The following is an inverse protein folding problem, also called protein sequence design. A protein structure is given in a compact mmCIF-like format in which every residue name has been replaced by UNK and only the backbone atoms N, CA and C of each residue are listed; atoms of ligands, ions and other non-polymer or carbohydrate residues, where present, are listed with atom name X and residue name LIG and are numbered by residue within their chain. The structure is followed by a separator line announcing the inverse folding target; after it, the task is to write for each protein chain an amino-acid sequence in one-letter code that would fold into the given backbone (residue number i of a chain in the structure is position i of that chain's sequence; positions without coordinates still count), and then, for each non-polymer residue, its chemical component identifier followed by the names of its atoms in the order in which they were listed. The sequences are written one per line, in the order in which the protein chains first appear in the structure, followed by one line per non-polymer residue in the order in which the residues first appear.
data_IF_685912881269
#
_entry.id   IF_685912881269
#
_cell.length_a   1.000
_cell.length_b   1.000
_cell.length_c   1.000
_cell.angle_alpha   90.00
_cell.angle_beta   90.00
_cell.angle_gamma   90.00
#
_symmetry.space_group_name_H-M   'P 1'
#
loop_
_entity.id
_entity.type
_entity.pdbx_description
1 polymer ?
#
# COMPACT_ATOMS: atom_id res chain seq x y z
N UNK A 1 -20.54 -12.26 -11.63
CA UNK A 1 -19.33 -11.76 -10.75
C UNK A 1 -19.26 -12.22 -9.75
N UNK A 2 -19.89 -13.68 -9.54
CA UNK A 2 -19.52 -14.76 -8.58
C UNK A 2 -18.15 -14.66 -8.21
N UNK A 3 -17.41 -15.53 -9.26
CA UNK A 3 -15.98 -15.47 -9.10
C UNK A 3 -15.22 -14.72 -9.11
N UNK A 4 -15.01 -13.72 -9.53
CA UNK A 4 -14.30 -12.41 -9.65
C UNK A 4 -12.99 -12.46 -8.43
N UNK A 5 -13.48 -12.65 -7.24
CA UNK A 5 -12.51 -12.18 -5.20
C UNK A 5 -12.83 -14.03 -5.01
N UNK A 6 -12.52 -15.11 -6.03
CA UNK A 6 -12.69 -16.29 -5.67
C UNK A 6 -11.62 -16.71 -4.06
N UNK A 7 -12.19 -16.96 -2.68
CA UNK A 7 -11.26 -17.21 -1.42
C UNK A 7 -10.58 -18.75 -2.19
N UNK A 8 -11.33 -19.73 -2.43
CA UNK A 8 -10.48 -20.83 -2.98
C UNK A 8 -9.50 -20.46 -4.09
N UNK A 9 -9.45 -19.47 -5.28
CA UNK A 9 -8.69 -19.28 -6.28
C UNK A 9 -7.59 -18.43 -5.21
N UNK A 10 -7.47 -17.55 -4.22
CA UNK A 10 -6.49 -16.99 -3.53
C UNK A 10 -5.73 -18.34 -2.94
N UNK A 11 -6.74 -19.26 -2.01
CA UNK A 11 -6.01 -20.70 -1.21
C UNK A 11 -4.46 -20.53 -2.52
N UNK A 12 -5.26 -20.99 -3.72
CA UNK A 12 -4.62 -21.68 -4.82
C UNK A 12 -3.39 -21.27 -5.32
N UNK A 13 -3.44 -19.71 -5.47
CA UNK A 13 -2.51 -18.87 -5.77
C UNK A 13 -1.14 -18.74 -4.42
N UNK A 14 -1.52 -19.22 -3.15
CA UNK A 14 -0.76 -18.79 -2.30
C UNK A 14 -0.15 -20.26 -2.01
N UNK A 15 -0.80 -21.32 -2.04
CA UNK A 15 0.11 -22.57 -2.70
C UNK A 15 1.07 -22.83 -3.15
N UNK A 16 0.80 -22.01 -4.08
CA UNK A 16 1.64 -22.50 -5.26
C UNK A 16 2.94 -21.20 -5.09
N UNK A 17 2.77 -20.44 -4.95
CA UNK A 17 3.66 -19.32 -4.13
C UNK A 17 4.65 -19.46 -3.19
N UNK A 18 4.10 -20.33 -1.77
CA UNK A 18 4.83 -21.15 -1.07
C UNK A 18 5.47 -22.38 -1.60
N UNK A 19 5.26 -23.03 -2.75
CA UNK A 19 6.19 -23.83 -3.31
C UNK A 19 7.30 -23.41 -4.08
N UNK A 20 7.67 -22.21 -4.31
CA UNK A 20 8.83 -21.50 -4.89
C UNK A 20 9.34 -21.02 -3.43
N UNK A 21 8.90 -20.39 -2.48
CA UNK A 21 9.59 -19.25 -1.96
C UNK A 21 9.73 -20.07 -0.55
N UNK A 22 8.59 -20.79 0.02
CA UNK A 22 9.11 -21.52 1.23
C UNK A 22 8.34 -20.56 2.11
N UNK A 23 8.99 -20.49 3.03
CA UNK A 23 8.46 -19.24 4.47
C UNK A 23 8.72 -18.27 4.22
N UNK A 24 9.56 -17.68 2.94
CA UNK A 24 9.84 -16.11 2.90
C UNK A 24 8.43 -15.39 3.31
N UNK A 25 8.34 -14.14 3.15
CA UNK A 25 7.18 -13.46 3.28
C UNK A 25 6.39 -13.64 1.92
N UNK A 26 5.15 -13.64 1.79
CA UNK A 26 4.33 -13.29 0.25
C UNK A 26 3.49 -11.85 1.26
N UNK A 27 3.60 -11.14 0.20
CA UNK A 27 2.37 -10.10 0.13
C UNK A 27 1.09 -10.35 -1.10
N UNK A 28 -0.35 -9.35 -0.64
CA UNK A 28 -1.21 -9.47 -1.42
C UNK A 28 -1.62 -8.07 -1.92
N UNK A 29 -1.60 -7.76 -3.09
CA UNK A 29 -2.47 -6.21 -3.83
C UNK A 29 -3.64 -6.24 -3.41
N UNK A 30 -4.38 -5.23 -2.84
CA UNK A 30 -5.80 -5.33 -2.60
C UNK A 30 -6.07 -4.26 -2.82
N UNK A 31 -6.80 -4.22 -3.98
CA UNK A 31 -7.68 -2.80 -4.23
C UNK A 31 -8.76 -2.17 -3.13
N UNK A 32 -8.64 -0.98 -2.70
CA UNK A 32 -9.75 -0.62 -1.93
C UNK A 32 -11.00 -0.30 -2.51
N UNK A 33 -10.87 0.08 -4.31
CA UNK A 33 -12.19 0.56 -4.84
C UNK A 33 -13.01 -1.19 -4.97
N UNK A 34 -12.03 -2.33 -4.93
CA UNK A 34 -12.83 -3.52 -4.97
C UNK A 34 -14.10 -3.44 -4.01
N UNK A 35 -14.99 -3.98 -4.69
CA UNK A 35 -16.48 -4.23 -3.88
C UNK A 35 -16.60 -4.91 -2.48
N UNK A 36 -16.13 -6.34 -2.42
CA UNK A 36 -16.08 -6.79 -1.51
C UNK A 36 -14.42 -7.06 -0.31
N UNK A 37 -14.21 -5.62 -0.47
CA UNK A 37 -12.65 -5.06 0.00
C UNK A 37 -12.19 -5.45 1.58
N UNK A 38 -13.56 -5.68 2.67
CA UNK A 38 -13.39 -5.60 3.39
C UNK A 38 -13.17 -7.63 3.41
N UNK A 39 -14.01 -8.19 2.56
CA UNK A 39 -14.12 -9.81 3.06
C UNK A 39 -12.27 -10.23 2.24
N UNK A 40 -11.92 -9.40 1.39
CA UNK A 40 -10.84 -9.92 0.29
C UNK A 40 -9.79 -9.88 1.20
N UNK A 41 -9.53 -8.35 1.88
CA UNK A 41 -8.54 -8.47 3.01
C UNK A 41 -8.22 -8.94 4.14
N UNK A 42 -9.70 -9.92 4.53
CA UNK A 42 -9.84 -11.05 5.56
C UNK A 42 -9.45 -12.30 4.79
N UNK A 43 -9.50 -12.81 3.83
CA UNK A 43 -9.75 -13.96 3.21
C UNK A 43 -8.04 -14.40 3.06
N UNK A 44 -7.53 -12.95 2.38
CA UNK A 44 -5.82 -12.70 2.33
C UNK A 44 -5.08 -12.91 3.43
N UNK A 45 -5.32 -12.20 5.17
CA UNK A 45 -5.25 -12.82 5.98
C UNK A 45 -4.79 -14.31 6.56
N UNK A 46 -6.23 -14.72 6.27
CA UNK A 46 -6.65 -15.93 6.51
C UNK A 46 -6.08 -17.49 5.89
N UNK A 47 -5.39 -17.25 4.70
CA UNK A 47 -4.89 -17.69 3.80
C UNK A 47 -3.32 -18.09 4.11
N UNK A 48 -2.51 -16.66 4.72
CA UNK A 48 -1.16 -16.78 4.70
C UNK A 48 -0.18 -15.46 4.29
N UNK A 49 -1.32 -14.86 4.13
CA UNK A 49 -0.16 -13.48 2.84
C UNK A 49 0.23 -12.61 4.58
N UNK A 50 1.64 -12.39 4.33
CA UNK A 50 2.45 -11.66 5.62
C UNK A 50 1.73 -9.89 5.65
N UNK A 51 1.57 -9.89 4.06
CA UNK A 51 1.52 -8.51 3.48
C UNK A 51 0.66 -8.10 3.03
N UNK A 52 -0.68 -7.05 3.47
CA UNK A 52 -1.26 -6.12 2.54
C UNK A 52 -1.09 -5.04 2.16
N UNK A 53 -0.48 -5.05 0.88
CA UNK A 53 -0.59 -3.53 0.01
C UNK A 53 -2.13 -2.92 -0.45
N UNK A 54 -2.15 -1.88 -0.33
CA UNK A 54 -3.45 -1.31 -0.71
C UNK A 54 -3.91 -0.01 -1.25
N UNK A 55 -3.88 0.30 -2.39
CA UNK A 55 -4.47 1.43 -3.17
C UNK A 55 -5.28 1.30 -3.66
N UNK A 56 -5.88 2.24 -5.10
CA UNK A 56 -6.89 2.54 -5.57
C UNK A 56 -7.83 3.38 -4.75
N UNK A 57 -7.45 4.11 -3.65
CA UNK A 57 -8.32 4.56 -2.55
C UNK A 57 -7.89 4.92 -1.23
N UNK A 58 -8.48 5.07 -0.63
CA UNK A 58 -8.20 5.85 1.17
C UNK A 58 -8.31 4.55 1.86
N UNK A 59 -7.33 3.20 2.17
CA UNK A 59 -7.71 2.45 2.94
C UNK A 59 -8.24 2.17 4.27
N UNK A 60 -8.88 3.36 4.89
CA UNK A 60 -9.11 3.55 6.12
C UNK A 60 -9.46 2.64 7.13
N UNK A 61 -10.45 2.01 6.89
CA UNK A 61 -10.39 0.72 7.64
C UNK A 61 -9.87 -0.62 7.35
N UNK A 62 -9.01 -0.33 6.99
CA UNK A 62 -8.04 -1.75 6.82
C UNK A 62 -7.30 -2.92 7.98
N UNK A 63 -6.88 -1.97 8.83
CA UNK A 63 -7.02 -2.42 10.04
C UNK A 63 -8.25 -2.91 11.02
N UNK A 64 -9.50 -2.43 10.76
CA UNK A 64 -10.70 -3.25 11.21
C UNK A 64 -10.98 -4.70 10.75
N UNK A 65 -10.97 -4.40 9.31
CA UNK A 65 -10.61 -5.93 8.42
C UNK A 65 -9.74 -7.23 8.85
N UNK A 66 -7.99 -6.58 9.85
CA UNK A 66 -7.47 -7.51 9.60
C UNK A 66 -7.04 -7.47 10.99
N UNK A 67 -7.62 -7.28 12.04
CA UNK A 67 -7.67 -7.05 13.58
C UNK A 67 -7.16 -8.16 14.34
N UNK A 68 -8.04 -9.38 13.54
CA UNK A 68 -7.57 -11.16 14.19
C UNK A 68 -6.34 -11.34 13.40
N UNK A 69 -5.17 -10.29 12.86
CA UNK A 69 -4.06 -10.74 12.22
C UNK A 69 -3.07 -9.74 12.84
N UNK A 70 -2.86 -9.14 13.69
CA UNK A 70 -1.84 -8.38 14.36
C UNK A 70 -0.30 -8.33 13.38
N UNK A 71 0.46 -9.96 13.23
CA UNK A 71 1.44 -9.97 12.75
C UNK A 71 1.41 -9.86 11.04
N UNK A 72 0.09 -9.34 10.37
CA UNK A 72 0.08 -8.80 9.16
C UNK A 72 0.66 -7.47 8.82
N UNK A 73 1.10 -7.09 8.32
CA UNK A 73 2.13 -5.82 7.76
C UNK A 73 1.05 -5.15 6.60
N UNK A 74 0.27 -4.31 7.07
CA UNK A 74 -0.42 -3.16 5.85
C UNK A 74 0.66 -1.87 5.55
N UNK A 75 0.26 -1.93 4.36
CA UNK A 75 1.23 -1.18 3.69
C UNK A 75 0.21 -0.32 2.47
N UNK A 76 -0.46 0.71 2.99
CA UNK A 76 -1.00 1.44 2.25
C UNK A 76 -0.31 2.39 1.14
N UNK A 77 -0.57 2.39 -0.37
CA UNK A 77 -0.59 3.03 -1.34
C UNK A 77 -0.83 4.45 -0.95
N UNK A 78 0.04 5.39 -1.37
CA UNK A 78 -0.56 7.01 -1.42
C UNK A 78 0.08 7.75 -1.82
N UNK A 79 -0.38 8.76 -2.74
CA UNK A 79 -0.03 9.85 -3.73
C UNK A 79 0.43 11.77 -2.85
N UNK A 80 0.37 11.89 -1.55
CA UNK A 80 0.77 12.61 -1.04
C UNK A 80 0.81 12.94 0.37
N UNK A 81 1.56 13.77 1.20
CA UNK A 81 1.35 13.85 2.97
C UNK A 81 -0.04 14.16 3.32
N UNK A 82 -0.67 14.53 2.50
CA UNK A 82 -2.00 14.70 2.80
C UNK A 82 -2.38 13.22 3.01
N UNK A 83 -2.42 12.17 2.03
CA UNK A 83 -3.18 10.85 1.78
C UNK A 83 -2.78 10.18 3.33
N UNK A 84 -1.26 10.40 3.99
CA UNK A 84 -0.83 10.09 4.86
C UNK A 84 -1.35 10.42 5.70
N UNK A 85 -1.53 11.30 6.40
CA UNK A 85 -2.06 12.24 7.60
C UNK A 85 -3.02 11.64 8.05
N UNK A 86 -4.33 11.77 6.75
CA UNK A 86 -5.78 11.28 6.77
C UNK A 86 -5.96 9.45 7.00
N UNK A 87 -4.97 8.43 6.62
CA UNK A 87 -4.31 7.35 6.80
C UNK A 87 -4.13 7.54 8.22
N UNK A 88 -2.98 7.77 8.89
CA UNK A 88 -2.22 8.07 10.21
C UNK A 88 -2.92 8.19 11.28
N UNK A 89 -3.72 9.24 11.12
CA UNK A 89 -5.05 10.20 12.08
C UNK A 89 -6.13 8.71 12.38
N UNK A 90 -6.75 8.76 11.59
CA UNK A 90 -7.52 7.59 11.35
C UNK A 90 -7.15 6.22 11.72
N UNK A 91 -6.18 5.87 11.71
CA UNK A 91 -5.67 4.42 12.30
C UNK A 91 -5.64 4.53 13.47
N UNK A 92 -4.67 5.73 14.07
CA UNK A 92 -4.59 5.89 15.52
C UNK A 92 -5.51 6.40 16.40
N UNK A 93 -6.48 6.87 15.90
CA UNK A 93 -7.76 6.99 16.93
C UNK A 93 -8.84 5.88 16.94
N UNK A 94 -9.43 4.82 15.73
CA UNK A 94 -9.73 4.35 15.74
C UNK A 94 -9.43 3.03 16.10
N UNK A 95 -8.03 2.19 15.71
CA UNK A 95 -7.75 1.25 16.29
C UNK A 95 -6.36 0.78 16.60
N UNK A 96 -5.77 2.17 17.62
CA UNK A 96 -4.31 2.17 17.93
C UNK A 96 -3.25 1.46 17.07
N UNK A 97 -3.40 1.94 15.57
CA UNK A 97 -2.79 1.06 14.67
C UNK A 97 -2.07 2.40 13.82
N UNK A 98 -0.60 1.92 13.49
CA UNK A 98 -0.07 3.01 11.95
C UNK A 98 0.57 1.97 11.07
N UNK A 99 0.66 2.53 9.91
CA UNK A 99 0.79 1.80 9.04
C UNK A 99 2.55 0.86 9.16
N UNK A 100 2.55 -0.27 8.89
CA UNK A 100 3.81 -0.72 9.03
C UNK A 100 4.55 -0.59 7.96
N UNK A 101 4.92 0.43 6.68
CA UNK A 101 5.11 1.03 5.99
C UNK A 101 3.89 1.79 4.97
N UNK A 102 4.44 2.33 3.73
CA UNK A 102 3.92 3.16 3.18
C UNK A 102 4.63 3.18 1.84
N UNK A 103 3.82 3.14 0.07
CA UNK A 103 4.60 3.27 -0.50
C UNK A 103 3.78 4.63 -1.01
N UNK A 104 4.69 5.18 -1.84
CA UNK A 104 4.45 7.01 -2.14
C UNK A 104 4.66 6.41 -3.67
N UNK A 105 3.38 6.68 -4.87
CA UNK A 105 3.81 6.58 -5.78
C UNK A 105 2.98 8.09 -6.93
N UNK A 106 4.57 8.02 -7.45
CA UNK A 106 4.47 9.40 -8.22
C UNK A 106 3.85 9.58 -9.46
N UNK A 107 3.75 10.99 -10.15
CA UNK A 107 2.76 10.51 -11.42
C UNK A 107 3.04 9.86 -12.95
N UNK A 108 4.42 9.10 -12.87
CA UNK A 108 5.11 8.39 -13.35
C UNK A 108 4.48 6.86 -13.50
N UNK A 109 3.81 6.54 -12.35
CA UNK A 109 3.42 5.50 -12.02
C UNK A 109 2.58 4.51 -12.98
N UNK A 110 2.15 3.42 -13.25
CA UNK A 110 1.03 2.71 -14.62
C UNK A 110 -0.30 2.48 -13.60
N UNK A 111 -1.08 2.57 -14.55
CA UNK A 111 -2.57 2.29 -14.30
C UNK A 111 -3.54 3.81 -13.55
N UNK A 112 -4.19 3.26 -12.81
CA UNK A 112 -4.76 4.21 -12.35
C UNK A 112 -4.00 5.51 -11.43
N UNK A 113 -4.06 6.41 -11.25
CA UNK A 113 -3.15 8.00 -10.84
C UNK A 113 -4.31 8.50 -9.60
N UNK A 114 -3.49 8.27 -8.81
CA UNK A 114 -3.48 9.38 -7.52
C UNK A 114 -3.52 10.82 -7.92
N UNK A 115 -3.34 11.45 -9.29
CA UNK A 115 -3.48 13.06 -9.70
C UNK A 115 -4.12 13.00 -10.97
N UNK A 116 -4.63 14.24 -10.90
CA UNK A 116 -5.14 14.52 -12.09
C UNK A 116 -4.21 14.70 -13.17
N UNK A 117 -4.87 14.95 -14.67
CA UNK A 117 -3.93 15.18 -15.63
C UNK A 117 -2.95 16.36 -15.65
N UNK A 118 -3.29 17.51 -15.19
CA UNK A 118 -2.26 18.45 -14.74
C UNK A 118 -1.66 18.25 -13.85
N UNK A 119 -1.75 17.58 -12.57
CA UNK A 119 -0.76 17.34 -11.86
C UNK A 119 0.15 16.20 -12.42
N UNK A 120 0.06 15.45 -13.40
CA UNK A 120 1.07 14.70 -14.01
C UNK A 120 2.03 15.69 -14.55
N UNK A 121 1.78 16.72 -15.10
CA UNK A 121 2.28 17.51 -15.94
C UNK A 121 3.26 18.32 -15.04
N UNK A 122 2.84 18.37 -13.69
CA UNK A 122 3.22 19.67 -12.46
C UNK A 122 4.59 19.24 -12.00
N UNK A 123 5.53 19.89 -12.30
CA UNK A 123 6.48 19.84 -11.16
C UNK A 123 6.79 19.19 -9.72
N UNK A 124 6.31 19.77 -9.16
CA UNK A 124 5.91 20.37 -8.10
C UNK A 124 5.07 18.46 -7.84
N UNK A 125 4.22 17.98 -8.44
CA UNK A 125 3.49 16.64 -8.20
C UNK A 125 4.84 15.45 -8.47
N UNK A 126 6.07 15.78 -9.07
CA UNK A 126 7.22 14.60 -9.69
C UNK A 126 7.65 13.69 -7.71
N UNK A 127 7.98 12.83 -8.23
CA UNK A 127 8.14 12.14 -6.92
C UNK A 127 9.29 12.53 -6.25
N UNK A 128 10.30 13.14 -6.70
CA UNK A 128 11.55 13.67 -6.23
C UNK A 128 11.17 14.73 -5.17
N UNK A 129 10.06 15.58 -5.89
CA UNK A 129 9.47 16.33 -5.08
C UNK A 129 8.70 15.77 -3.71
N UNK A 130 8.11 15.01 -3.70
CA UNK A 130 6.88 14.13 -3.13
C UNK A 130 8.05 13.44 -1.85
N UNK A 131 8.44 13.01 -2.06
CA UNK A 131 9.41 12.38 -1.17
C UNK A 131 9.98 12.38 0.28
N UNK A 132 10.34 13.77 0.03
CA UNK A 132 11.12 14.68 1.41
C UNK A 132 9.47 14.68 2.20
N UNK A 133 8.43 15.94 1.83
CA UNK A 133 7.42 16.26 2.29
C UNK A 133 6.14 14.62 3.03
N UNK A 134 6.81 14.05 2.36
CA UNK A 134 6.30 12.62 2.92
C UNK A 134 6.17 12.14 3.80
N UNK A 135 8.22 12.33 3.93
CA UNK A 135 9.11 11.72 5.10
C UNK A 135 8.86 12.31 6.36
N UNK A 136 8.68 13.86 6.32
CA UNK A 136 8.58 14.38 7.30
C UNK A 136 7.34 14.47 7.52
N UNK A 137 6.08 14.04 7.00
CA UNK A 137 4.67 13.84 7.64
C UNK A 137 4.59 12.58 8.26
N UNK A 138 5.90 11.34 7.70
CA UNK A 138 5.51 10.28 8.14
C UNK A 138 6.66 10.26 9.82
N UNK A 139 7.39 10.96 10.00
CA UNK A 139 8.02 11.64 11.01
C UNK A 139 7.21 11.93 12.38
N UNK A 140 5.85 12.56 12.10
CA UNK A 140 4.96 12.66 12.90
C UNK A 140 3.89 12.00 13.46
N UNK A 141 4.64 10.48 13.24
CA UNK A 141 3.68 9.16 13.42
C UNK A 141 4.70 7.90 14.18
N UNK A 142 5.93 8.15 14.12
CA UNK A 142 6.51 7.72 14.44
C UNK A 142 8.09 6.74 13.64
N UNK A 143 7.82 7.51 12.09
CA UNK A 143 9.01 7.77 10.97
C UNK A 143 8.99 5.65 10.56
N UNK A 144 7.99 5.04 10.20
CA UNK A 144 7.80 4.26 9.57
C UNK A 144 8.56 4.12 8.43
N UNK A 145 8.81 3.09 7.49
CA UNK A 145 9.35 3.06 5.90
C UNK A 145 8.34 3.74 4.82
N UNK A 146 9.26 4.89 4.12
CA UNK A 146 8.56 4.96 3.09
C UNK A 146 9.54 4.80 1.36
N UNK A 147 8.30 4.00 1.03
CA UNK A 147 9.11 3.25 -0.12
C UNK A 147 8.44 4.14 -1.40
N UNK A 148 9.51 4.80 -2.22
CA UNK A 148 9.35 5.77 -3.24
C UNK A 148 8.69 4.68 -4.21
N UNK A 149 7.76 4.69 -5.43
CA UNK A 149 7.43 4.35 -6.88
C UNK A 149 7.08 5.08 -7.88
N UNK A 150 7.17 4.58 -8.90
CA UNK A 150 6.19 5.41 -9.66
C UNK A 150 7.66 6.31 -10.85
N UNK A 151 7.90 5.69 -12.20
CA UNK A 151 9.00 6.28 -12.75
C UNK A 151 10.35 6.04 -12.39
N UNK A 152 10.40 4.93 -11.73
CA UNK A 152 12.11 4.47 -11.30
C UNK A 152 12.17 3.01 -12.20
N UNK A 153 13.36 3.58 -12.95
CA UNK A 153 13.67 2.46 -14.01
C UNK A 153 15.03 1.58 -13.45
N UNK A 154 16.16 2.52 -13.76
CA UNK A 154 17.13 1.79 -13.50
C UNK A 154 18.02 2.45 -12.11
N UNK A 155 19.23 2.08 -11.90
CA UNK A 155 20.41 2.81 -10.73
C UNK A 155 20.31 4.47 -10.20
N UNK A 156 20.31 4.64 -11.35
CA UNK A 156 20.28 6.44 -11.39
C UNK A 156 18.89 6.98 -10.52
N UNK A 157 17.62 6.46 -11.11
CA UNK A 157 16.72 6.76 -10.38
C UNK A 157 16.94 6.31 -9.41
N UNK A 158 16.82 5.07 -8.54
CA UNK A 158 16.66 4.80 -7.03
C UNK A 158 18.15 5.44 -6.51
N UNK A 159 19.12 6.16 -7.16
CA UNK A 159 20.00 7.04 -6.22
C UNK A 159 19.55 8.21 -6.29
N UNK A 160 18.48 9.00 -7.30
CA UNK A 160 18.21 10.52 -7.05
C UNK A 160 16.49 10.23 -6.12
N UNK A 161 16.59 8.97 -5.36
CA UNK A 161 15.20 8.61 -4.52
C UNK A 161 15.15 8.87 -3.13
N UNK A 162 16.94 8.19 -2.55
CA UNK A 162 17.43 7.76 -1.47
C UNK A 162 18.33 9.03 -1.10
N UNK A 163 18.72 10.13 -1.50
CA UNK A 163 19.28 11.27 -1.48
C UNK A 163 18.41 12.36 -0.53
#
# INVERSE_FOLDING_TARGET
SENFYSREGLQTLINNARKVCGDAPLGCNILCASNDYARIARDACEVGFNIIVSGAGLPTNLPEFTADFPDVALVPIISSPKALKIICKRWQSRYNRLPDAVVLEGPKSGGHQGFTYEQCLDPNYQLENLIAPVVEEAKNWGSFPVIAAGGIWDKKDIENTIT
#
